data_IF_717493780686
#
_entry.id   IF_717493780686
#
_cell.length_a   1.000
_cell.length_b   1.000
_cell.length_c   1.000
_cell.angle_alpha   90.00
_cell.angle_beta   90.00
_cell.angle_gamma   90.00
#
_symmetry.space_group_name_H-M   'P 1'
#
loop_
_entity.id
_entity.type
_entity.pdbx_description
1 polymer ?
#
# COMPACT_ATOMS: atom_id res chain seq x y z
N UNK A 1 3.67 27.13 -31.44
CA UNK A 1 1.88 26.33 -31.25
C UNK A 1 2.09 25.34 -30.07
N UNK A 2 2.02 25.24 -28.88
CA UNK A 2 2.10 25.04 -27.82
C UNK A 2 0.72 23.64 -28.58
N UNK A 3 1.33 22.05 -27.89
CA UNK A 3 0.46 20.80 -28.32
C UNK A 3 -0.89 20.86 -27.40
N UNK A 4 -1.11 22.18 -26.17
CA UNK A 4 -1.95 21.89 -25.49
C UNK A 4 -3.66 22.15 -25.68
N UNK A 5 -3.65 22.27 -26.88
CA UNK A 5 -5.55 23.01 -27.43
C UNK A 5 -5.83 21.97 -28.08
N UNK A 6 -5.47 20.87 -27.84
CA UNK A 6 -6.84 19.35 -28.82
C UNK A 6 -6.89 18.16 -28.04
N UNK A 7 -7.09 17.88 -26.77
CA UNK A 7 -7.74 16.65 -25.94
C UNK A 7 -8.49 17.49 -24.72
N UNK A 8 -9.84 17.88 -25.35
CA UNK A 8 -10.57 18.11 -24.32
C UNK A 8 -11.37 16.63 -24.33
N UNK A 9 -11.00 15.75 -23.60
CA UNK A 9 -11.43 14.50 -24.37
C UNK A 9 -11.60 14.08 -22.79
N UNK A 10 -12.77 13.87 -21.94
CA UNK A 10 -13.27 13.24 -20.73
C UNK A 10 -11.74 11.96 -20.69
N UNK A 11 -11.33 12.23 -19.74
CA UNK A 11 -10.37 11.15 -19.35
C UNK A 11 -11.33 9.80 -18.91
N UNK A 12 -12.08 9.56 -18.61
CA UNK A 12 -12.94 8.54 -17.91
C UNK A 12 -13.24 8.00 -19.31
N UNK A 13 -13.95 8.48 -20.50
CA UNK A 13 -14.26 7.90 -21.92
C UNK A 13 -13.69 6.55 -21.93
N UNK A 14 -12.23 6.31 -22.17
CA UNK A 14 -11.48 5.11 -22.19
C UNK A 14 -11.74 4.22 -20.72
N UNK A 15 -12.31 4.43 -19.69
CA UNK A 15 -12.65 3.49 -18.83
C UNK A 15 -14.27 3.37 -18.73
N UNK A 16 -15.49 3.37 -19.71
CA UNK A 16 -16.64 3.68 -19.66
C UNK A 16 -16.85 2.40 -19.36
N UNK A 17 -18.32 1.96 -18.34
CA UNK A 17 -19.21 0.80 -18.56
C UNK A 17 -19.63 -0.01 -19.77
N UNK A 18 -19.23 -1.46 -19.71
CA UNK A 18 -19.04 -1.73 -21.38
C UNK A 18 -17.93 -2.04 -21.93
N UNK A 19 -17.01 -0.97 -21.60
CA UNK A 19 -15.64 -0.98 -22.56
C UNK A 19 -15.13 -2.44 -22.44
N UNK A 20 -14.17 -2.67 -22.85
CA UNK A 20 -13.45 -3.65 -23.19
C UNK A 20 -11.80 -3.61 -23.53
N UNK A 21 -11.64 -3.42 -22.17
CA UNK A 21 -9.79 -3.23 -21.86
C UNK A 21 -9.08 -4.06 -22.68
N UNK A 22 -8.02 -4.05 -23.08
CA UNK A 22 -6.69 -5.02 -23.81
C UNK A 22 -5.72 -4.79 -22.68
N UNK A 23 -5.07 -6.13 -21.97
CA UNK A 23 -4.13 -5.80 -21.08
C UNK A 23 -3.12 -6.43 -21.45
N UNK A 24 -1.65 -5.91 -21.13
CA UNK A 24 -0.49 -6.82 -21.38
C UNK A 24 0.38 -6.86 -20.03
N UNK A 25 1.07 -7.74 -20.08
CA UNK A 25 1.80 -8.45 -18.55
C UNK A 25 2.74 -6.60 -18.65
N UNK A 26 3.08 -7.03 -17.24
CA UNK A 26 4.25 -5.75 -16.56
C UNK A 26 4.52 -6.49 -15.82
N UNK A 27 5.74 -6.92 -15.76
CA UNK A 27 6.34 -8.31 -14.57
C UNK A 27 7.46 -7.24 -13.85
N UNK A 28 7.86 -6.45 -14.10
CA UNK A 28 8.95 -5.84 -13.44
C UNK A 28 8.66 -3.54 -13.65
N UNK A 29 8.05 -3.57 -12.73
CA UNK A 29 7.38 -2.02 -12.37
C UNK A 29 8.61 -1.72 -11.54
N UNK A 30 9.10 -0.29 -12.01
CA UNK A 30 10.50 0.33 -11.02
C UNK A 30 10.35 0.32 -9.72
N UNK A 31 11.31 0.04 -8.87
CA UNK A 31 11.74 0.51 -7.31
C UNK A 31 11.22 1.88 -7.42
N UNK A 32 10.82 2.60 -7.08
CA UNK A 32 10.51 2.45 -5.61
C UNK A 32 9.39 1.93 -4.89
N UNK A 33 9.62 1.02 -4.29
CA UNK A 33 8.52 0.46 -2.89
C UNK A 33 8.04 1.30 -1.77
N UNK A 34 8.54 2.53 -2.02
CA UNK A 34 8.32 3.48 -0.81
C UNK A 34 8.07 4.65 -1.21
N UNK A 35 7.46 5.59 0.10
CA UNK A 35 6.49 6.18 -0.06
C UNK A 35 6.80 7.62 -1.20
N UNK A 36 6.38 8.63 -1.42
CA UNK A 36 6.46 9.59 -2.12
C UNK A 36 7.81 10.28 -2.33
N UNK A 37 8.51 10.18 -1.58
CA UNK A 37 10.34 10.35 -1.27
C UNK A 37 11.03 9.75 -1.49
N UNK A 38 10.77 8.63 -2.00
CA UNK A 38 11.39 7.22 -1.84
C UNK A 38 11.91 7.29 -3.65
N UNK A 39 13.13 7.48 -4.06
CA UNK A 39 13.96 7.24 -5.47
C UNK A 39 13.54 8.86 -6.14
N UNK A 40 13.38 9.88 -4.98
CA UNK A 40 13.62 11.14 -6.07
C UNK A 40 14.87 11.37 -6.42
N UNK A 41 14.81 11.52 -7.49
CA UNK A 41 16.42 12.17 -8.04
C UNK A 41 17.11 13.84 -8.55
N UNK A 42 15.70 14.63 -8.05
CA UNK A 42 16.24 15.86 -8.18
C UNK A 42 14.98 16.53 -8.99
N UNK A 43 14.74 17.34 -8.90
CA UNK A 43 13.44 18.38 -9.81
C UNK A 43 14.11 17.70 -11.33
N UNK A 44 14.86 18.14 -11.64
CA UNK A 44 15.54 17.90 -12.96
C UNK A 44 15.44 16.86 -13.94
N UNK A 45 15.86 15.99 -12.72
CA UNK A 45 16.05 14.71 -13.92
C UNK A 45 14.82 13.73 -13.42
N UNK A 46 13.60 13.72 -12.60
CA UNK A 46 12.48 13.76 -12.58
C UNK A 46 11.76 14.49 -13.14
N UNK A 47 11.80 15.49 -13.90
CA UNK A 47 11.19 16.44 -14.96
C UNK A 47 11.45 15.57 -16.55
N UNK A 48 13.29 15.05 -17.00
CA UNK A 48 13.35 14.18 -18.34
C UNK A 48 12.80 13.29 -17.85
N UNK A 49 12.60 12.43 -16.80
CA UNK A 49 11.71 11.47 -16.76
C UNK A 49 10.82 11.20 -17.19
N UNK A 50 9.87 12.46 -16.61
CA UNK A 50 8.09 12.57 -16.75
C UNK A 50 8.38 12.60 -18.20
N UNK A 51 8.97 13.50 -18.67
CA UNK A 51 8.93 13.54 -20.68
C UNK A 51 9.34 12.61 -21.29
N UNK A 52 9.82 11.31 -21.08
CA UNK A 52 10.20 9.98 -21.45
C UNK A 52 9.53 9.28 -21.50
N UNK A 53 8.47 9.48 -20.62
CA UNK A 53 7.14 8.20 -19.45
C UNK A 53 5.60 8.65 -20.30
N UNK A 54 5.64 9.71 -21.18
CA UNK A 54 4.57 10.14 -21.10
C UNK A 54 3.35 9.53 -21.93
N UNK A 55 4.02 8.26 -22.69
CA UNK A 55 3.37 6.92 -23.04
C UNK A 55 3.21 5.50 -22.65
N UNK A 56 4.10 5.55 -21.45
CA UNK A 56 4.33 4.39 -20.85
C UNK A 56 5.15 4.72 -19.72
N UNK A 57 4.67 3.66 -18.58
CA UNK A 57 5.15 3.45 -17.23
C UNK A 57 5.95 3.35 -17.42
N UNK A 58 7.22 3.26 -16.31
CA UNK A 58 8.47 2.97 -16.28
C UNK A 58 9.01 1.74 -16.65
N UNK A 59 9.97 1.16 -16.67
CA UNK A 59 10.80 -0.02 -16.91
C UNK A 59 9.64 -1.01 -17.84
N UNK A 60 8.76 -0.64 -19.08
CA UNK A 60 8.11 -1.12 -19.77
C UNK A 60 8.30 -0.95 -21.11
N UNK A 61 8.99 -2.08 -21.62
CA UNK A 61 9.02 -1.73 -23.07
C UNK A 61 8.11 -2.15 -23.94
N UNK A 62 7.29 -1.22 -24.63
CA UNK A 62 6.58 -2.16 -25.36
C UNK A 62 6.72 -3.08 -26.61
N UNK A 63 6.00 -4.23 -25.98
CA UNK A 63 6.21 -5.45 -27.19
C UNK A 63 6.59 -4.90 -28.82
N UNK A 64 7.65 -5.22 -29.14
CA UNK A 64 7.91 -5.12 -30.95
C UNK A 64 6.60 -5.66 -31.47
N UNK A 65 5.78 -4.87 -32.52
CA UNK A 65 4.18 -5.48 -33.06
C UNK A 65 3.90 -6.82 -32.86
N UNK A 66 5.68 -7.56 -33.32
CA UNK A 66 5.58 -9.12 -33.84
C UNK A 66 5.38 -9.68 -32.19
N UNK A 67 4.99 -9.68 -31.05
CA UNK A 67 4.68 -10.55 -30.13
C UNK A 67 3.17 -10.83 -30.01
N UNK A 68 2.90 -11.84 -31.00
CA UNK A 68 1.38 -12.38 -30.92
C UNK A 68 0.74 -13.37 -29.62
N UNK A 69 1.65 -12.60 -28.61
CA UNK A 69 0.65 -12.92 -27.57
C UNK A 69 -0.81 -13.00 -27.29
N UNK A 70 -1.63 -13.86 -26.84
CA UNK A 70 -3.14 -13.82 -26.98
C UNK A 70 -3.10 -12.54 -25.33
N UNK A 71 -3.46 -11.48 -25.82
CA UNK A 71 -3.59 -10.26 -24.28
C UNK A 71 -4.81 -10.66 -23.89
N UNK A 72 -4.90 -10.28 -22.48
CA UNK A 72 -5.57 -10.48 -21.20
C UNK A 72 -6.83 -9.20 -21.89
N UNK A 73 -8.59 -9.96 -21.68
CA UNK A 73 -9.67 -8.79 -22.18
C UNK A 73 -9.85 -8.74 -20.53
N UNK A 74 -10.51 -7.97 -20.47
CA UNK A 74 -11.20 -7.14 -19.42
C UNK A 74 -12.65 -6.28 -20.13
N UNK A 75 -13.93 -6.67 -19.22
CA UNK A 75 -14.74 -5.86 -19.70
C UNK A 75 -15.20 -5.20 -18.64
N UNK A 76 -15.22 -3.61 -18.20
CA UNK A 76 -15.33 -2.64 -17.39
C UNK A 76 -17.10 -3.10 -16.86
N UNK A 77 -17.38 -3.58 -15.57
CA UNK A 77 -18.74 -3.53 -15.36
C UNK A 77 -18.95 -1.81 -14.72
N UNK A 78 -18.41 -1.68 -13.26
CA UNK A 78 -18.40 -0.29 -12.78
C UNK A 78 -17.28 0.57 -12.67
N UNK A 79 -17.52 1.62 -12.42
CA UNK A 79 -16.40 2.74 -11.75
C UNK A 79 -16.77 2.72 -10.39
N UNK A 80 -15.64 2.22 -9.56
CA UNK A 80 -16.14 2.34 -7.93
C UNK A 80 -15.92 3.51 -7.64
N UNK A 81 -14.72 5.03 -8.41
CA UNK A 81 -14.31 5.61 -7.82
C UNK A 81 -14.75 6.80 -9.07
N UNK A 82 -15.65 7.47 -8.18
CA UNK A 82 -16.19 9.35 -9.24
C UNK A 82 -15.14 10.23 -9.10
N UNK A 83 -14.08 10.35 -9.55
CA UNK A 83 -13.09 11.48 -9.52
C UNK A 83 -13.50 12.97 -9.18
N UNK A 84 -14.74 13.04 -9.59
CA UNK A 84 -15.48 14.20 -9.67
C UNK A 84 -16.04 14.96 -7.98
N UNK A 85 -16.21 14.03 -7.03
CA UNK A 85 -16.41 13.79 -5.75
C UNK A 85 -15.35 13.62 -4.48
N UNK A 86 -14.87 13.38 -4.18
CA UNK A 86 -13.86 13.24 -3.21
C UNK A 86 -12.70 13.44 -3.19
N UNK A 87 -11.66 13.91 -3.40
CA UNK A 87 -10.39 13.92 -3.58
C UNK A 87 -9.78 13.80 -4.35
N UNK A 88 -8.77 14.53 -5.35
CA UNK A 88 -8.56 14.55 -6.89
C UNK A 88 -7.04 13.47 -7.05
N UNK A 89 -6.90 12.61 -6.53
CA UNK A 89 -5.83 11.76 -6.08
C UNK A 89 -5.97 10.55 -6.38
N UNK A 90 -5.45 9.40 -6.94
CA UNK A 90 -4.94 8.51 -7.06
C UNK A 90 -5.84 7.08 -8.00
N UNK A 91 -5.24 6.12 -8.03
CA UNK A 91 -5.89 5.27 -9.02
C UNK A 91 -7.52 5.17 -9.24
N UNK A 92 -7.69 4.87 -10.29
CA UNK A 92 -9.08 4.41 -10.79
C UNK A 92 -9.27 2.84 -10.30
N UNK A 93 -10.56 2.97 -9.72
CA UNK A 93 -11.02 1.41 -9.51
C UNK A 93 -12.10 1.04 -10.18
N UNK A 94 -11.55 0.08 -11.36
CA UNK A 94 -12.44 -0.43 -11.70
C UNK A 94 -13.32 -2.12 -11.76
N UNK A 95 -14.31 -2.20 -11.65
CA UNK A 95 -14.72 -3.78 -11.12
C UNK A 95 -15.05 -4.29 -12.89
N UNK A 96 -14.22 -5.48 -13.06
CA UNK A 96 -13.69 -5.70 -14.80
C UNK A 96 -14.23 -7.59 -14.34
N UNK A 97 -14.89 -8.02 -15.72
CA UNK A 97 -15.13 -9.42 -15.84
C UNK A 97 -14.10 -9.97 -16.39
N UNK A 98 -12.95 -10.79 -16.77
CA UNK A 98 -12.27 -11.60 -17.15
C UNK A 98 -12.88 -12.27 -18.60
N UNK A 99 -12.62 -11.40 -19.88
CA UNK A 99 -13.61 -11.98 -21.27
C UNK A 99 -12.10 -12.89 -21.24
N UNK A 100 -11.15 -12.79 -21.67
CA UNK A 100 -10.02 -13.82 -22.16
C UNK A 100 -9.05 -13.36 -21.84
N UNK A 101 -8.28 -15.31 -21.04
CA UNK A 101 -6.84 -14.76 -20.50
C UNK A 101 -5.92 -15.23 -21.39
N UNK A 102 -4.80 -14.36 -21.19
CA UNK A 102 -3.08 -15.04 -22.62
C UNK A 102 -2.96 -16.56 -22.14
N UNK A 103 -2.88 -17.13 -23.37
CA UNK A 103 -2.46 -18.28 -23.74
C UNK A 103 -1.26 -18.90 -22.79
N UNK A 104 -0.15 -18.17 -22.55
CA UNK A 104 1.09 -18.14 -22.26
C UNK A 104 0.63 -18.39 -20.77
N UNK A 105 1.38 -19.41 -19.75
CA UNK A 105 1.47 -18.87 -18.09
C UNK A 105 2.28 -17.72 -18.31
N UNK A 106 1.70 -16.83 -17.46
CA UNK A 106 2.62 -15.34 -16.53
C UNK A 106 2.37 -15.85 -15.56
N UNK A 107 3.93 -15.57 -15.24
CA UNK A 107 4.72 -15.80 -13.13
C UNK A 107 4.10 -14.35 -13.26
N UNK A 108 3.08 -13.44 -12.88
CA UNK A 108 2.86 -12.39 -13.03
C UNK A 108 2.10 -12.20 -11.56
N UNK A 109 1.27 -13.21 -10.62
CA UNK A 109 0.47 -13.47 -10.24
C UNK A 109 -0.89 -14.77 -9.70
N UNK A 110 -1.38 -14.65 -9.52
CA UNK A 110 -2.42 -16.50 -8.99
C UNK A 110 -3.01 -16.39 -10.54
N UNK A 111 -3.74 -17.06 -10.72
CA UNK A 111 -4.13 -17.45 -12.42
C UNK A 111 -5.30 -17.16 -12.10
N UNK A 112 -5.83 -16.61 -13.23
CA UNK A 112 -6.37 -15.97 -13.75
C UNK A 112 -7.64 -16.65 -14.34
N UNK A 113 -9.03 -17.07 -14.21
CA UNK A 113 -9.84 -17.65 -15.09
C UNK A 113 -10.97 -16.49 -16.05
N UNK A 114 -11.42 -17.61 -17.06
CA UNK A 114 -12.98 -16.99 -17.50
C UNK A 114 -13.45 -16.22 -16.97
N UNK A 115 -14.81 -15.49 -16.99
CA UNK A 115 -15.37 -14.78 -16.21
C UNK A 115 -15.67 -14.59 -14.12
N UNK A 116 -13.67 -14.10 -14.13
CA UNK A 116 -13.73 -14.05 -12.80
C UNK A 116 -13.94 -12.49 -12.96
N UNK A 117 -14.55 -12.55 -11.61
CA UNK A 117 -14.39 -10.70 -11.57
C UNK A 117 -13.47 -10.49 -10.42
N UNK A 118 -12.84 -8.76 -11.08
CA UNK A 118 -11.50 -8.49 -10.69
C UNK A 118 -11.30 -7.22 -10.46
N UNK A 119 -10.79 -6.32 -9.68
CA UNK A 119 -10.83 -5.01 -9.48
C UNK A 119 -9.35 -4.75 -10.29
N UNK A 120 -9.13 -3.72 -11.42
CA UNK A 120 -8.35 -3.50 -12.05
C UNK A 120 -7.97 -1.63 -11.12
N UNK A 121 -6.41 -1.40 -10.47
CA UNK A 121 -6.16 -0.14 -9.89
C UNK A 121 -5.63 0.00 -11.53
N UNK A 122 -6.17 1.70 -11.90
CA UNK A 122 -5.49 2.09 -13.00
C UNK A 122 -4.59 3.38 -12.47
N UNK A 123 -3.38 3.16 -13.46
CA UNK A 123 -2.49 4.50 -12.97
C UNK A 123 -2.55 5.56 -14.22
N UNK A 124 -3.58 6.27 -14.25
CA UNK A 124 -3.48 7.10 -15.68
C UNK A 124 -3.15 8.34 -15.37
N UNK A 125 -2.21 9.39 -15.73
CA UNK A 125 -1.69 10.52 -15.40
C UNK A 125 -2.48 11.45 -15.96
N UNK A 126 -3.35 11.17 -16.84
CA UNK A 126 -4.33 12.28 -17.24
C UNK A 126 -5.71 12.01 -16.20
N UNK A 127 -5.65 11.23 -14.65
CA UNK A 127 -6.53 11.18 -13.88
C UNK A 127 -6.13 12.20 -12.65
N UNK A 128 -4.97 12.64 -12.49
CA UNK A 128 -4.02 13.40 -11.61
C UNK A 128 -3.90 14.58 -11.79
N UNK A 129 -3.73 15.39 -10.97
CA UNK A 129 -3.65 17.06 -10.86
C UNK A 129 -2.53 16.85 -10.59
N UNK A 130 -1.19 18.38 -11.01
CA UNK A 130 -0.29 18.41 -10.34
C UNK A 130 0.11 18.89 -8.59
N UNK A 131 0.25 18.06 -8.38
CA UNK A 131 0.56 17.75 -7.05
C UNK A 131 2.18 18.56 -6.34
N UNK A 132 1.53 19.98 -5.78
CA UNK A 132 1.87 20.91 -4.98
C UNK A 132 2.16 20.90 -3.71
N UNK A 133 2.99 19.99 -2.65
CA UNK A 133 3.00 20.35 -1.49
C UNK A 133 4.24 21.28 -0.96
N UNK A 134 3.48 22.10 0.16
CA UNK A 134 4.41 22.80 0.73
C UNK A 134 5.44 22.10 1.13
N UNK A 135 7.37 22.96 0.86
CA UNK A 135 8.75 22.44 1.56
C UNK A 135 8.60 20.69 0.74
N UNK A 136 7.85 20.29 -0.34
CA UNK A 136 8.10 18.84 -0.70
C UNK A 136 8.30 19.40 -2.65
N UNK A 137 9.06 18.42 -3.25
CA UNK A 137 8.72 18.63 -4.68
C UNK A 137 7.94 18.63 -5.42
N UNK A 138 7.65 19.66 -6.08
CA UNK A 138 6.56 19.11 -6.98
C UNK A 138 6.27 18.07 -8.31
N UNK A 139 4.64 17.69 -7.80
CA UNK A 139 5.03 16.17 -8.50
C UNK A 139 3.93 16.51 -10.07
N UNK A 140 4.93 15.89 -10.45
CA UNK A 140 3.89 16.19 -12.23
C UNK A 140 2.73 14.81 -12.07
N UNK A 141 1.38 15.05 -12.90
CA UNK A 141 0.95 13.60 -13.23
C UNK A 141 1.39 12.28 -13.72
N UNK A 142 2.52 12.23 -14.66
CA UNK A 142 3.16 11.23 -14.88
C UNK A 142 3.82 10.55 -13.65
N UNK A 143 4.61 11.00 -12.92
CA UNK A 143 5.33 10.50 -11.78
C UNK A 143 4.63 10.47 -10.90
N UNK A 144 3.13 10.75 -10.59
CA UNK A 144 2.51 10.42 -9.71
C UNK A 144 1.86 9.10 -10.00
N UNK A 145 1.43 8.78 -11.53
CA UNK A 145 1.07 7.76 -11.77
C UNK A 145 1.95 6.51 -11.82
N UNK A 146 3.10 6.81 -12.11
CA UNK A 146 4.34 5.83 -12.16
C UNK A 146 4.82 5.48 -10.58
N UNK A 147 4.50 6.13 -9.54
CA UNK A 147 4.99 5.89 -8.00
C UNK A 147 4.21 5.73 -7.26
N UNK A 148 2.95 5.81 -8.23
CA UNK A 148 1.70 4.82 -7.68
C UNK A 148 1.57 3.54 -7.69
N UNK A 149 1.96 3.68 -9.00
CA UNK A 149 1.87 2.01 -9.48
C UNK A 149 3.08 1.17 -9.30
N UNK A 150 4.38 1.48 -8.68
CA UNK A 150 5.46 1.25 -8.25
C UNK A 150 5.07 0.62 -7.26
N UNK A 151 5.13 1.28 -6.02
CA UNK A 151 4.55 1.40 -4.60
C UNK A 151 3.41 0.07 -4.30
N UNK A 152 1.92 0.70 -5.33
CA UNK A 152 1.34 -0.43 -4.89
C UNK A 152 1.63 -1.87 -5.68
N UNK A 153 2.34 -2.16 -6.74
CA UNK A 153 2.68 -3.31 -7.28
C UNK A 153 3.55 -3.94 -6.47
N UNK A 154 4.68 -3.18 -6.35
CA UNK A 154 5.73 -3.81 -5.15
C UNK A 154 4.80 -4.31 -3.70
N UNK A 155 4.05 -3.82 -3.57
CA UNK A 155 3.38 -4.40 -2.06
C UNK A 155 2.52 -5.50 -2.24
N UNK A 156 1.74 -5.54 -3.35
CA UNK A 156 1.14 -6.79 -3.67
C UNK A 156 2.21 -7.75 -4.37
N UNK A 157 3.01 -7.46 -4.82
CA UNK A 157 4.36 -8.42 -5.31
C UNK A 157 5.10 -9.20 -4.24
N UNK A 158 5.29 -8.56 -3.05
CA UNK A 158 5.79 -8.97 -1.97
C UNK A 158 4.66 -9.58 -0.84
N UNK A 159 3.80 -9.52 -0.37
CA UNK A 159 2.49 -9.90 0.05
C UNK A 159 2.40 -10.89 -0.97
N UNK A 160 2.33 -11.52 -1.97
CA UNK A 160 2.01 -12.58 -3.30
C UNK A 160 3.23 -13.77 -2.79
N UNK A 161 4.55 -13.26 -2.64
CA UNK A 161 5.96 -14.04 -2.46
C UNK A 161 5.89 -14.86 -1.54
N UNK A 162 5.47 -13.82 0.05
CA UNK A 162 5.09 -14.26 1.16
C UNK A 162 3.56 -15.06 1.69
N UNK A 163 3.00 -15.20 0.54
CA UNK A 163 2.25 -15.92 0.39
C UNK A 163 0.71 -15.39 1.42
N UNK A 164 0.87 -14.61 1.78
CA UNK A 164 0.13 -13.80 2.61
C UNK A 164 -1.27 -12.90 1.79
N UNK A 165 -1.72 -13.47 0.55
CA UNK A 165 -2.61 -12.52 -0.36
C UNK A 165 -4.30 -13.60 -0.52
N UNK A 166 -5.00 -13.71 -0.66
CA UNK A 166 -6.14 -14.05 -0.66
C UNK A 166 -6.82 -14.59 0.17
N UNK A 167 -7.65 -15.84 0.48
CA UNK A 167 -8.67 -15.70 1.25
C UNK A 167 -8.67 -16.10 2.93
N UNK A 168 -7.69 -16.25 3.16
CA UNK A 168 -6.73 -16.64 4.46
C UNK A 168 -6.66 -15.32 4.95
N UNK A 169 -5.90 -14.11 3.80
CA UNK A 169 -5.53 -12.63 4.68
C UNK A 169 -6.57 -11.84 4.31
N UNK A 170 -5.68 -10.72 5.01
CA UNK A 170 -6.38 -9.16 5.40
C UNK A 170 -6.06 -8.54 3.83
N UNK A 171 -5.52 -9.22 2.87
CA UNK A 171 -4.89 -8.88 1.62
C UNK A 171 -5.86 -9.57 0.72
N UNK A 172 -6.15 -8.80 -0.55
CA UNK A 172 -6.85 -8.76 -1.58
C UNK A 172 -5.78 -10.58 -2.38
N UNK A 173 -6.38 -11.11 -2.76
CA UNK A 173 -5.59 -12.23 -4.06
C UNK A 173 -4.79 -11.56 -4.91
N UNK A 174 -3.69 -11.28 -5.35
CA UNK A 174 -2.69 -10.60 -6.59
C UNK A 174 -2.87 -11.52 -7.58
N UNK A 175 -3.36 -10.91 -8.81
CA UNK A 175 -3.46 -11.34 -10.08
C UNK A 175 -2.63 -10.56 -10.56
N UNK A 176 -1.53 -9.89 -10.45
CA UNK A 176 -0.47 -9.45 -11.28
C UNK A 176 -0.48 -7.75 -11.82
N UNK A 177 0.75 -7.09 -12.27
CA UNK A 177 0.75 -6.26 -12.92
C UNK A 177 0.39 -6.12 -13.98
N UNK A 178 0.06 -4.79 -14.75
CA UNK A 178 -0.62 -5.17 -16.13
C UNK A 178 -0.15 -3.81 -16.87
N UNK A 179 -0.07 -3.60 -18.14
CA UNK A 179 -0.50 -2.17 -19.06
C UNK A 179 -1.74 -2.34 -19.65
N UNK A 180 -2.80 -0.88 -19.56
CA UNK A 180 -4.00 -0.87 -20.72
C UNK A 180 -3.49 -0.60 -21.95
N UNK A 181 -3.69 -0.97 -22.92
CA UNK A 181 -3.08 -0.59 -24.49
C UNK A 181 -4.58 0.17 -24.82
N UNK A 182 -4.12 2.05 -24.90
CA UNK A 182 -5.06 2.53 -25.49
C UNK A 182 -4.37 3.05 -27.18
N UNK A 183 -5.32 3.23 -27.76
CA UNK A 183 -5.08 3.62 -29.30
C UNK A 183 -5.57 4.98 -28.91
N UNK A 184 -4.41 6.00 -29.44
CA UNK A 184 -4.63 7.01 -29.99
C UNK A 184 -5.01 7.56 -31.50
N UNK A 185 -6.29 7.52 -31.45
CA UNK A 185 -6.31 8.28 -33.25
C UNK A 185 -6.35 9.66 -33.14
N UNK A 186 -4.98 10.03 -33.93
CA UNK A 186 -4.98 11.45 -34.37
C UNK A 186 -5.00 11.45 -35.71
N UNK A 187 -5.20 12.44 -36.34
CA UNK A 187 -5.72 12.89 -37.81
C UNK A 187 -4.27 13.19 -38.80
N UNK A 188 -3.18 12.24 -38.12
CA UNK A 188 -1.90 12.17 -39.16
C UNK A 188 -1.02 11.16 -38.43
N UNK A 189 -1.41 9.96 -37.11
CA UNK A 189 -0.75 9.08 -36.97
C UNK A 189 -1.66 7.92 -35.80
N UNK A 190 -1.68 6.71 -35.93
CA UNK A 190 -2.09 6.03 -34.82
C UNK A 190 -0.56 5.67 -33.71
N UNK A 191 -0.86 7.07 -32.66
CA UNK A 191 0.71 6.24 -31.60
C UNK A 191 -0.47 5.41 -30.57
N UNK A 192 0.29 4.67 -29.75
CA UNK A 192 -0.70 3.74 -29.00
C UNK A 192 0.13 4.14 -27.51
N UNK A 193 -0.74 4.40 -26.31
CA UNK A 193 -0.43 4.97 -24.83
C UNK A 193 -0.85 3.70 -24.15
N UNK A 194 0.53 3.42 -22.90
CA UNK A 194 0.10 2.25 -22.41
C UNK A 194 -0.01 2.91 -20.84
N UNK A 195 -0.94 2.45 -20.08
CA UNK A 195 -1.22 2.74 -18.76
C UNK A 195 -1.48 1.84 -17.83
N UNK A 196 -0.22 1.83 -16.12
CA UNK A 196 -0.24 0.87 -15.72
C UNK A 196 -1.35 0.69 -15.00
N UNK A 197 -1.57 -0.70 -14.65
CA UNK A 197 -2.64 -1.14 -14.07
C UNK A 197 -2.18 -2.56 -12.79
N UNK A 198 -3.14 -2.89 -11.69
CA UNK A 198 -3.05 -3.77 -11.08
C UNK A 198 -4.43 -4.57 -10.82
N UNK A 199 -4.14 -5.44 -11.11
CA UNK A 199 -5.58 -6.81 -11.06
C UNK A 199 -5.13 -7.25 -9.86
N UNK A 200 -5.89 -7.44 -8.84
CA UNK A 200 -6.42 -7.71 -7.63
C UNK A 200 -8.09 -8.47 -7.55
N UNK A 201 -8.24 -9.32 -6.48
CA UNK A 201 -9.94 -10.31 -5.85
C UNK A 201 -10.65 -8.48 -6.02
N UNK A 202 -11.63 -8.95 -6.77
CA UNK A 202 -12.89 -8.28 -6.08
C UNK A 202 -13.17 -8.62 -4.84
N UNK A 203 -13.42 -7.92 -4.26
CA UNK A 203 -14.46 -7.98 -2.77
C UNK A 203 -15.19 -7.55 -2.77
N UNK A 204 -16.34 -8.24 -2.59
CA UNK A 204 -17.65 -7.20 -2.61
C UNK A 204 -18.41 -7.33 -0.77
N UNK A 205 -18.16 -5.89 -0.54
CA UNK A 205 -19.24 -5.64 0.32
C UNK A 205 -18.64 -3.86 0.82
N UNK A 206 -19.60 -3.48 1.88
CA UNK A 206 -19.25 -2.15 1.71
C UNK A 206 -17.31 -1.95 3.39
N UNK A 207 -17.39 -0.41 3.35
CA UNK A 207 -15.80 -0.40 3.95
C UNK A 207 -16.54 -0.13 5.19
N UNK A 208 -15.66 -0.05 6.38
CA UNK A 208 -15.72 0.70 7.66
C UNK A 208 -16.34 2.18 7.30
N UNK A 209 -15.57 2.91 6.92
CA UNK A 209 -16.02 4.20 6.60
C UNK A 209 -17.44 4.14 6.07
N UNK A 210 -18.07 3.59 5.02
CA UNK A 210 -19.02 4.14 4.34
C UNK A 210 -20.63 3.00 5.10
N UNK A 211 -20.13 2.27 6.40
CA UNK A 211 -21.13 1.89 7.40
C UNK A 211 -21.21 2.61 8.64
N UNK A 212 -20.85 3.79 8.50
CA UNK A 212 -20.49 4.88 9.70
C UNK A 212 -20.63 5.97 9.54
N UNK A 213 -21.66 6.84 10.69
CA UNK A 213 -21.53 7.87 10.51
C UNK A 213 -20.65 9.00 11.03
N UNK A 214 -19.99 9.55 10.25
CA UNK A 214 -18.30 10.88 10.97
C UNK A 214 -19.18 11.89 11.97
N UNK A 215 -19.02 11.70 12.75
CA UNK A 215 -18.93 13.31 13.68
C UNK A 215 -18.00 14.07 13.24
N UNK A 216 -18.43 15.40 13.97
CA UNK A 216 -17.18 16.62 13.78
C UNK A 216 -16.33 16.26 14.40
N UNK A 217 -16.07 15.05 15.67
CA UNK A 217 -15.01 15.10 16.27
C UNK A 217 -13.47 13.76 15.50
N UNK A 218 -14.29 13.76 14.37
CA UNK A 218 -13.76 11.92 13.52
C UNK A 218 -14.05 10.76 14.63
N UNK A 219 -14.77 10.96 15.06
CA UNK A 219 -15.69 9.85 15.68
C UNK A 219 -16.12 8.93 14.32
N UNK A 220 -16.00 8.02 14.12
CA UNK A 220 -17.10 6.97 13.83
C UNK A 220 -18.41 6.42 14.64
N UNK A 221 -19.48 6.48 13.98
CA UNK A 221 -20.73 6.13 14.29
C UNK A 221 -21.83 5.06 13.59
N UNK A 222 -21.67 3.75 13.70
CA UNK A 222 -21.58 2.72 13.08
C UNK A 222 -23.16 2.36 13.04
N UNK A 223 -23.46 2.11 11.96
CA UNK A 223 -24.96 1.54 11.82
C UNK A 223 -25.04 -0.01 12.91
N UNK A 224 -26.33 0.19 12.97
CA UNK A 224 -26.41 -0.95 13.48
C UNK A 224 -26.74 -2.49 13.16
N UNK A 225 -27.13 -2.47 11.92
CA UNK A 225 -26.75 -3.56 11.02
C UNK A 225 -26.29 -3.73 9.47
N UNK A 226 -25.82 -4.04 8.99
CA UNK A 226 -25.24 -4.04 7.39
C UNK A 226 -25.33 -5.55 7.12
N UNK A 227 -26.06 -5.24 5.92
CA UNK A 227 -26.04 -6.44 4.82
C UNK A 227 -24.60 -6.17 3.82
N UNK A 228 -23.49 -6.65 3.74
CA UNK A 228 -22.95 -6.83 3.09
C UNK A 228 -23.14 -6.77 1.08
N UNK A 229 -23.81 -8.61 1.53
CA UNK A 229 -24.08 -8.76 -0.28
C UNK A 229 -25.84 -8.74 -0.02
N UNK A 230 -25.98 -8.35 -1.38
CA UNK A 230 -27.61 -7.66 -1.46
C UNK A 230 -28.18 -9.03 -2.03
N UNK A 231 -27.45 -9.83 -3.33
CA UNK A 231 -27.97 -11.43 -2.66
C UNK A 231 -28.13 -12.73 -1.42
N UNK A 232 -27.06 -12.36 -0.27
CA UNK A 232 -27.05 -12.90 0.83
C UNK A 232 -28.10 -12.58 1.80
N UNK A 233 -29.02 -13.23 2.11
CA UNK A 233 -30.02 -13.31 3.37
C UNK A 233 -29.28 -13.28 4.51
N UNK A 234 -28.24 -12.49 4.76
CA UNK A 234 -27.03 -12.65 6.27
C UNK A 234 -27.00 -11.16 6.78
N UNK A 235 -27.78 -10.58 7.93
CA UNK A 235 -27.06 -9.65 7.85
C UNK A 235 -26.42 -9.47 8.86
N UNK A 236 -25.25 -8.48 9.03
CA UNK A 236 -24.27 -8.66 10.21
C UNK A 236 -25.06 -7.53 11.54
N UNK A 237 -24.88 -7.72 12.70
CA UNK A 237 -24.64 -6.75 13.78
C UNK A 237 -23.38 -6.38 13.79
N UNK A 238 -23.42 -4.74 14.01
CA UNK A 238 -22.15 -3.89 14.36
C UNK A 238 -21.92 -3.95 15.67
N UNK A 239 -22.47 -4.76 16.55
CA UNK A 239 -22.21 -4.64 17.85
C UNK A 239 -20.60 -4.35 18.62
N UNK A 240 -20.78 -4.55 19.43
CA UNK A 240 -19.49 -3.85 20.44
C UNK A 240 -18.40 -5.31 19.81
N UNK A 241 -18.86 -6.50 20.07
CA UNK A 241 -17.87 -7.97 19.70
C UNK A 241 -17.97 -8.21 18.12
N UNK A 242 -18.64 -7.67 17.84
CA UNK A 242 -18.34 -7.82 16.30
C UNK A 242 -17.55 -6.85 15.39
N UNK A 243 -17.54 -5.83 15.92
CA UNK A 243 -16.82 -4.80 15.69
C UNK A 243 -15.01 -4.74 16.23
N UNK A 244 -15.01 -5.12 17.53
CA UNK A 244 -13.88 -5.54 18.19
C UNK A 244 -13.15 -6.64 17.54
N UNK A 245 -13.71 -7.56 17.13
CA UNK A 245 -13.41 -9.39 16.13
C UNK A 245 -12.60 -8.81 15.03
N UNK A 246 -13.29 -7.99 14.13
CA UNK A 246 -12.95 -7.32 13.17
C UNK A 246 -11.68 -6.40 13.30
N UNK A 247 -11.90 -5.72 14.32
CA UNK A 247 -10.51 -4.77 14.67
C UNK A 247 -9.43 -5.73 15.25
N UNK A 248 -9.60 -6.63 15.78
CA UNK A 248 -8.95 -7.94 16.00
C UNK A 248 -7.67 -8.05 15.23
N UNK A 249 -9.25 -8.65 13.87
CA UNK A 249 -8.38 -9.38 12.37
C UNK A 249 -7.40 -8.25 11.92
N UNK A 250 -8.00 -6.77 11.56
CA UNK A 250 -6.92 -5.93 11.26
C UNK A 250 -5.81 -5.55 11.77
N UNK A 251 -5.90 -5.26 13.38
CA UNK A 251 -4.17 -5.33 14.48
C UNK A 251 -3.99 -6.32 13.88
N UNK A 252 -3.97 -7.86 14.11
CA UNK A 252 -3.34 -8.75 13.87
C UNK A 252 -2.35 -9.07 12.63
N UNK A 253 -3.25 -8.69 11.93
CA UNK A 253 -2.89 -8.39 10.33
C UNK A 253 -2.05 -7.40 10.18
N UNK A 254 -1.85 -6.33 10.66
CA UNK A 254 -0.87 -4.80 10.75
C UNK A 254 0.55 -5.59 11.25
N UNK A 255 0.68 -6.37 12.31
CA UNK A 255 1.26 -6.50 13.22
C UNK A 255 2.45 -7.48 12.40
N UNK A 256 1.59 -8.53 11.50
CA UNK A 256 2.20 -9.87 10.72
C UNK A 256 3.06 -9.30 9.66
N UNK A 257 2.04 -8.11 8.68
CA UNK A 257 2.71 -7.60 8.00
C UNK A 257 4.05 -6.63 8.59
N UNK A 258 4.26 -6.78 9.44
CA UNK A 258 5.85 -6.30 9.92
C UNK A 258 6.81 -6.88 10.25
N UNK A 259 6.46 -8.24 10.40
CA UNK A 259 7.82 -9.25 10.43
C UNK A 259 7.96 -9.70 8.97
N UNK A 260 7.52 -9.33 8.13
CA UNK A 260 7.92 -9.21 6.47
C UNK A 260 7.64 -7.99 5.61
N UNK A 261 8.91 -7.11 7.01
CA UNK A 261 9.05 -5.62 6.35
C UNK A 261 7.68 -4.75 6.09
N UNK A 262 6.63 -5.02 5.89
CA UNK A 262 5.54 -3.97 5.92
C UNK A 262 5.51 -3.25 6.86
N UNK A 263 4.71 -1.64 6.24
CA UNK A 263 4.57 -1.02 7.10
C UNK A 263 3.61 -0.23 6.37
N UNK A 264 2.39 0.57 7.04
CA UNK A 264 1.11 0.90 7.14
C UNK A 264 1.36 2.40 7.82
N UNK A 265 1.39 3.54 6.88
CA UNK A 265 1.19 4.80 7.59
C UNK A 265 0.04 5.12 8.03
N UNK A 266 -0.75 4.71 9.25
CA UNK A 266 -1.96 4.97 9.98
C UNK A 266 -2.47 3.77 9.26
N UNK A 267 -3.37 2.69 9.39
CA UNK A 267 -4.77 2.17 9.22
C UNK A 267 -5.96 3.23 9.45
N UNK A 268 -6.52 3.28 8.02
CA UNK A 268 -7.57 4.00 7.62
C UNK A 268 -9.10 3.23 8.03
N UNK A 269 -10.22 3.22 8.28
CA UNK A 269 -11.15 3.07 8.09
C UNK A 269 -12.05 2.72 6.39
N UNK A 270 -11.69 3.89 5.95
CA UNK A 270 -12.03 3.32 4.28
C UNK A 270 -11.72 2.54 3.69
N UNK A 271 -9.98 2.03 3.94
CA UNK A 271 -9.46 1.16 3.40
C UNK A 271 -9.68 -0.21 3.56
N UNK A 272 -10.42 -0.24 4.67
CA UNK A 272 -10.92 -1.66 4.92
C UNK A 272 -12.18 -2.22 4.59
N UNK A 273 -12.52 -3.10 3.63
CA UNK A 273 -14.23 -3.96 3.38
C UNK A 273 -14.69 -4.79 4.46
N UNK A 274 -15.48 -4.64 4.75
CA UNK A 274 -16.47 -5.96 5.26
C UNK A 274 -16.99 -6.81 4.50
N UNK A 275 -16.39 -8.07 4.74
CA UNK A 275 -17.21 -9.29 3.73
C UNK A 275 -17.83 -10.51 4.43
N UNK A 276 -18.58 -11.05 3.94
CA UNK A 276 -19.14 -12.88 4.32
C UNK A 276 -18.95 -13.47 3.14
N UNK A 277 -18.40 -12.58 2.11
CA UNK A 277 -17.99 -13.94 0.65
C UNK A 277 -16.87 -13.17 -0.06
N UNK A 278 -15.90 -14.55 -0.04
CA UNK A 278 -14.69 -14.46 -0.29
C UNK A 278 -14.31 -16.04 -1.49
N UNK A 279 -13.73 -15.57 -2.47
CA UNK A 279 -13.50 -16.40 -4.04
C UNK A 279 -14.55 -17.38 -4.00
N UNK A 280 -16.08 -17.06 -3.55
CA UNK A 280 -16.79 -18.06 -3.70
C UNK A 280 -17.54 -18.74 -2.70
N UNK A 281 -16.80 -18.42 -1.86
CA UNK A 281 -16.81 -18.74 -0.08
C UNK A 281 -17.67 -18.05 0.76
N UNK A 282 -19.07 -18.33 0.87
CA UNK A 282 -19.93 -18.01 2.24
C UNK A 282 -19.23 -17.76 3.66
N UNK A 283 -18.31 -17.63 4.57
CA UNK A 283 -17.59 -17.62 5.40
C UNK A 283 -19.07 -17.68 6.28
N UNK A 284 -18.60 -18.24 7.48
CA UNK A 284 -19.05 -18.09 9.01
C UNK A 284 -19.36 -16.38 9.96
N UNK A 285 -17.95 -16.03 9.66
CA UNK A 285 -18.01 -14.86 10.87
C UNK A 285 -17.75 -13.59 9.17
N UNK A 286 -17.79 -12.22 9.45
CA UNK A 286 -17.51 -11.09 8.90
C UNK A 286 -15.88 -11.27 9.16
N UNK A 287 -15.39 -11.49 7.73
CA UNK A 287 -13.88 -11.08 7.60
C UNK A 287 -13.74 -9.15 7.29
N UNK A 288 -12.69 -8.89 7.83
CA UNK A 288 -12.11 -7.46 7.54
C UNK A 288 -10.85 -7.77 6.38
N UNK A 289 -11.32 -6.81 4.66
CA UNK A 289 -10.41 -6.77 3.66
C UNK A 289 -9.44 -5.34 3.53
N UNK A 290 -8.51 -5.43 3.78
CA UNK A 290 -7.66 -3.86 3.41
C UNK A 290 -7.65 -3.92 1.48
N UNK A 291 -8.35 -2.90 0.88
CA UNK A 291 -8.45 -3.18 -0.24
C UNK A 291 -7.41 -1.68 -0.80
N UNK A 292 -7.00 -1.23 -0.23
CA UNK A 292 -6.34 0.22 -0.46
C UNK A 292 -4.71 0.36 0.15
N UNK A 293 -3.73 0.33 -0.38
CA UNK A 293 -2.28 0.14 0.07
C UNK A 293 -1.30 0.98 -0.17
N UNK A 294 -2.18 2.62 -1.16
CA UNK A 294 -1.54 3.63 -1.05
C UNK A 294 -0.78 4.23 -0.02
N UNK A 295 -0.67 4.22 1.40
CA UNK A 295 0.06 4.52 2.36
C UNK A 295 0.18 3.66 2.99
N UNK A 296 0.97 2.35 2.43
CA UNK A 296 2.01 1.37 2.53
C UNK A 296 3.22 1.17 2.15
N UNK A 297 4.11 0.78 2.25
CA UNK A 297 5.67 0.15 1.70
C UNK A 297 6.32 -0.51 2.91
N UNK A 298 7.12 -1.00 1.57
CA UNK A 298 8.63 -1.70 2.04
C UNK A 298 9.44 -1.03 3.18
N UNK A 299 9.63 -1.34 4.48
CA UNK A 299 10.57 -0.75 5.20
C UNK A 299 11.40 -0.45 4.65
N UNK A 300 11.97 -1.95 4.47
CA UNK A 300 13.64 -2.34 3.67
C UNK A 300 14.09 -1.58 2.95
N UNK A 301 13.30 -1.05 2.14
CA UNK A 301 13.68 -0.25 0.99
C UNK A 301 13.11 0.84 1.45
N UNK A 302 13.07 1.61 2.46
CA UNK A 302 12.88 2.98 2.58
C UNK A 302 14.23 3.65 3.28
N UNK A 303 14.22 5.32 2.99
CA UNK A 303 15.66 5.85 3.40
C UNK A 303 15.49 5.91 5.20
N UNK A 304 14.93 5.45 5.71
CA UNK A 304 14.95 4.99 7.07
C UNK A 304 15.93 3.90 7.37
N UNK A 305 15.24 2.85 6.71
CA UNK A 305 15.87 1.68 6.57
C UNK A 305 17.62 1.31 6.04
N UNK A 306 18.08 2.57 5.72
CA UNK A 306 19.30 3.16 5.27
C UNK A 306 19.93 3.87 6.10
N UNK A 307 19.21 4.44 7.13
CA UNK A 307 19.60 5.90 7.99
C UNK A 307 20.14 4.97 9.16
N UNK A 308 21.66 6.05 9.69
CA UNK A 308 22.39 5.12 11.01
C UNK A 308 21.74 5.31 12.03
N UNK A 309 20.19 6.34 12.55
CA UNK A 309 19.72 6.22 13.70
C UNK A 309 19.73 4.86 14.38
N UNK A 310 19.84 5.09 15.84
CA UNK A 310 19.67 3.83 16.66
C UNK A 310 17.82 3.03 16.37
N UNK A 311 17.12 4.09 16.20
CA UNK A 311 15.69 3.13 16.31
C UNK A 311 15.61 2.98 14.92
N UNK A 312 15.49 3.40 13.58
CA UNK A 312 15.90 3.07 12.76
C UNK A 312 16.01 1.67 12.50
N UNK A 313 17.28 1.36 12.90
CA UNK A 313 17.76 -0.07 12.97
C UNK A 313 17.40 -0.83 13.58
N UNK A 314 16.77 -0.94 15.01
CA UNK A 314 16.29 -1.81 15.80
C UNK A 314 14.43 -2.39 15.01
N UNK A 315 13.91 -1.15 14.42
CA UNK A 315 13.13 -1.12 13.68
C UNK A 315 13.35 -2.05 13.01
N UNK A 316 14.16 -2.18 11.32
CA UNK A 316 14.80 -3.25 10.89
C UNK A 316 15.25 -4.53 11.27
N UNK A 317 15.12 -4.83 12.52
CA UNK A 317 15.38 -6.50 13.28
C UNK A 317 13.86 -6.76 13.45
N UNK A 318 12.91 -6.28 13.14
CA UNK A 318 11.76 -6.97 13.50
C UNK A 318 11.73 -8.30 12.58
N UNK A 319 11.60 -8.30 11.61
CA UNK A 319 11.54 -9.25 11.17
C UNK A 319 12.29 -10.47 11.21
N UNK A 320 13.42 -10.34 12.20
CA UNK A 320 14.25 -11.33 12.34
C UNK A 320 13.74 -12.10 13.87
N UNK A 321 12.51 -11.48 14.20
CA UNK A 321 11.85 -12.50 15.51
C UNK A 321 11.26 -13.27 15.04
N UNK A 322 10.92 -14.43 15.78
CA UNK A 322 10.35 -16.09 14.83
C UNK A 322 9.01 -15.16 15.39
N UNK A 323 8.31 -14.63 16.01
CA UNK A 323 7.05 -14.57 15.65
C UNK A 323 6.71 -12.65 15.61
N UNK A 324 5.49 -12.31 15.25
CA UNK A 324 5.05 -11.50 14.94
C UNK A 324 5.17 -10.36 16.63
N UNK A 325 5.24 -8.85 16.26
CA UNK A 325 5.24 -8.22 17.84
C UNK A 325 3.52 -8.52 18.51
N UNK A 326 3.80 -8.54 19.66
CA UNK A 326 2.83 -8.53 20.33
C UNK A 326 1.95 -7.08 19.49
N UNK A 327 0.82 -6.93 19.50
CA UNK A 327 0.27 -5.89 19.32
C UNK A 327 0.24 -4.67 20.25
N UNK A 328 0.35 -4.64 21.66
CA UNK A 328 0.42 -3.87 22.76
C UNK A 328 1.95 -2.90 22.32
N UNK A 329 2.76 -3.34 21.32
CA UNK A 329 3.97 -2.98 21.28
C UNK A 329 4.45 -1.88 20.19
N UNK A 330 2.88 -1.97 19.61
CA UNK A 330 2.85 -1.28 17.96
C UNK A 330 2.06 -0.36 18.22
N UNK A 331 0.40 -0.61 18.64
CA UNK A 331 -0.50 0.20 18.51
C UNK A 331 -0.72 0.54 20.24
N UNK A 332 -1.15 2.04 19.76
CA UNK A 332 -1.75 2.73 20.75
C UNK A 332 -3.18 3.71 20.35
N UNK A 333 -3.86 4.31 21.36
CA UNK A 333 -5.21 5.09 20.50
C UNK A 333 -4.63 5.77 19.46
N UNK A 334 -3.42 6.46 19.54
CA UNK A 334 -2.97 7.32 18.43
C UNK A 334 -2.49 6.70 17.31
N UNK A 335 -2.02 5.63 17.05
CA UNK A 335 -1.90 5.08 16.12
C UNK A 335 -3.13 4.01 15.62
N UNK A 336 -4.24 4.02 15.98
CA UNK A 336 -5.81 3.82 15.43
C UNK A 336 -6.68 4.73 15.63
N UNK A 337 -6.30 6.46 15.85
CA UNK A 337 -7.61 6.87 16.04
C UNK A 337 -8.38 7.41 14.71
N UNK A 338 -7.78 6.95 13.50
CA UNK A 338 -9.11 6.90 12.53
C UNK A 338 -10.49 5.96 12.85
N UNK A 339 -10.57 4.90 13.81
CA UNK A 339 -10.99 4.18 14.12
C UNK A 339 -11.79 4.45 15.42
N UNK A 340 -11.60 5.63 15.64
CA UNK A 340 -11.86 6.54 17.05
C UNK A 340 -13.95 5.62 16.91
N UNK A 341 -14.26 5.50 17.71
CA UNK A 341 -16.08 5.12 17.81
C UNK A 341 -16.40 3.94 17.32
N UNK A 342 -15.05 3.10 16.25
CA UNK A 342 -15.30 1.83 15.71
C UNK A 342 -14.70 1.10 16.85
N UNK A 343 -13.91 1.25 17.89
CA UNK A 343 -13.70 0.82 19.19
C UNK A 343 -14.52 1.92 19.84
N UNK A 344 -15.01 1.56 21.29
CA UNK A 344 -15.91 2.07 21.89
C UNK A 344 -15.01 3.44 22.49
N UNK A 345 -16.14 5.00 22.41
CA UNK A 345 -15.24 6.07 22.12
C UNK A 345 -14.73 6.61 23.89
N UNK A 346 -14.78 5.97 24.39
CA UNK A 346 -14.63 5.99 26.03
C UNK A 346 -13.13 5.43 25.93
N UNK A 347 -12.27 4.95 24.95
CA UNK A 347 -10.95 4.27 24.65
C UNK A 347 -10.02 5.19 24.42
N UNK A 348 -11.05 6.06 23.56
CA UNK A 348 -10.31 7.53 22.49
C UNK A 348 -10.03 8.63 23.50
N UNK A 349 -10.67 8.53 24.70
CA UNK A 349 -10.79 9.89 25.34
C UNK A 349 -9.90 9.27 26.75
N UNK A 350 -8.75 10.55 26.43
CA UNK A 350 -7.74 10.28 27.77
C UNK A 350 -7.87 10.19 29.14
N UNK A 351 -9.15 10.29 29.84
CA UNK A 351 -9.55 10.42 31.14
C UNK A 351 -9.76 9.04 31.64
N UNK A 352 -9.93 8.00 30.78
CA UNK A 352 -10.18 6.73 31.49
C UNK A 352 -9.14 5.34 31.65
N UNK A 353 -7.48 5.90 31.35
CA UNK A 353 -6.48 5.49 32.36
C UNK A 353 -6.52 5.29 34.06
N UNK A 354 -7.84 4.16 33.92
CA UNK A 354 -7.82 3.38 35.11
C UNK A 354 -6.68 2.59 35.70
N UNK A 355 -5.57 2.80 36.51
CA UNK A 355 -4.38 2.20 37.17
C UNK A 355 -3.25 2.51 36.04
N UNK A 356 -3.44 3.41 35.12
CA UNK A 356 -2.01 4.09 34.34
C UNK A 356 -2.14 3.41 32.77
N UNK A 357 -3.27 2.07 32.80
CA UNK A 357 -3.01 2.04 31.52
C UNK A 357 -4.60 1.75 31.05
N UNK A 358 -4.32 2.49 29.59
CA UNK A 358 -5.35 2.57 28.30
C UNK A 358 -6.47 1.07 28.63
N UNK A 359 -7.82 1.43 28.22
CA UNK A 359 -8.42 0.71 28.17
C UNK A 359 -8.34 -0.63 27.24
N UNK A 360 -7.83 -0.09 25.94
CA UNK A 360 -7.54 -0.79 24.90
C UNK A 360 -6.37 -1.76 24.77
N UNK A 361 -5.78 -1.53 25.80
CA UNK A 361 -4.06 -1.87 26.08
C UNK A 361 -4.77 -3.42 27.12
N UNK A 362 -5.82 -3.40 28.13
CA UNK A 362 -6.49 -4.20 28.19
C UNK A 362 -7.03 -4.74 28.07
N UNK A 363 -8.09 -4.54 26.65
CA UNK A 363 -8.38 -5.69 25.67
C UNK A 363 -7.58 -6.30 24.99
N UNK A 364 -6.17 -6.18 24.13
CA UNK A 364 -5.24 -6.31 23.98
C UNK A 364 -4.78 -7.65 24.98
N UNK A 365 -4.62 -7.40 26.40
CA UNK A 365 -3.86 -8.47 27.21
C UNK A 365 -5.16 -9.77 27.77
N UNK A 366 -6.80 -9.28 27.31
CA UNK A 366 -7.14 -10.65 27.46
C UNK A 366 -7.52 -12.01 26.28
N UNK A 367 -6.91 -12.82 27.23
CA UNK A 367 -6.63 -14.51 26.40
C UNK A 367 -7.29 -14.70 25.09
N UNK A 368 -8.75 -14.20 25.37
CA UNK A 368 -9.00 -14.42 23.62
C UNK A 368 -8.76 -13.58 22.65
N UNK A 369 -8.39 -12.37 23.00
CA UNK A 369 -7.70 -11.40 22.31
C UNK A 369 -6.26 -11.58 21.68
N UNK A 370 -5.52 -11.06 22.07
CA UNK A 370 -3.94 -11.54 22.16
C UNK A 370 -3.60 -12.08 22.95
N UNK A 371 -3.77 -12.74 24.37
CA UNK A 371 -2.93 -12.49 25.43
C UNK A 371 -2.55 -12.28 26.09
N UNK A 372 -1.57 -12.12 27.00
CA UNK A 372 -0.95 -11.70 27.97
C UNK A 372 0.76 -11.58 27.20
N UNK A 373 0.81 -9.95 27.64
CA UNK A 373 2.29 -9.41 27.09
C UNK A 373 3.78 -10.06 27.23
N UNK A 374 3.63 -11.40 26.98
CA UNK A 374 4.70 -12.47 26.90
C UNK A 374 5.90 -13.14 25.65
N UNK A 375 6.70 -13.49 25.99
CA UNK A 375 7.43 -14.56 24.15
C UNK A 375 6.35 -15.56 24.34
N UNK A 376 6.12 -15.99 23.14
CA UNK A 376 5.38 -16.96 22.88
C UNK A 376 4.91 -17.32 21.83
N UNK A 377 4.04 -18.61 21.67
CA UNK A 377 4.52 -19.26 20.33
C UNK A 377 3.25 -18.23 19.21
N UNK A 378 3.04 -17.68 19.71
CA UNK A 378 2.00 -16.89 18.64
C UNK A 378 2.53 -15.20 18.57
N UNK A 379 3.10 -14.35 19.76
CA UNK A 379 3.90 -13.08 19.79
C UNK A 379 5.33 -13.33 20.31
N UNK A 380 6.29 -12.09 19.57
CA UNK A 380 7.27 -12.14 20.19
C UNK A 380 7.31 -10.50 20.85
N UNK A 381 8.38 -9.96 21.66
CA UNK A 381 8.03 -8.66 22.12
C UNK A 381 9.79 -8.10 22.12
N UNK A 382 9.20 -7.01 21.93
CA UNK A 382 10.85 -5.88 21.35
C UNK A 382 12.18 -6.68 21.92
N UNK A 383 11.99 -6.75 23.36
CA UNK A 383 13.22 -7.22 24.40
C UNK A 383 14.20 -8.00 23.89
N UNK A 384 13.36 -8.82 22.85
CA UNK A 384 13.78 -10.51 22.29
C UNK A 384 14.74 -9.49 21.33
N UNK A 385 14.79 -8.35 20.59
CA UNK A 385 15.47 -7.65 19.48
C UNK A 385 16.64 -7.21 20.08
N UNK A 386 16.87 -7.26 21.51
CA UNK A 386 18.11 -6.53 22.34
C UNK A 386 19.10 -7.99 22.72
N UNK A 387 18.19 -9.34 22.89
CA UNK A 387 19.35 -10.30 23.52
C UNK A 387 19.53 -10.96 22.02
N UNK A 388 19.30 -10.97 21.01
CA UNK A 388 19.72 -11.61 19.79
C UNK A 388 21.19 -10.84 19.49
N UNK A 389 20.83 -9.23 19.47
CA UNK A 389 22.27 -8.77 18.87
C UNK A 389 23.42 -8.71 19.82
N UNK A 390 23.26 -9.79 20.88
CA UNK A 390 24.23 -10.27 22.19
C UNK A 390 24.95 -11.45 21.69
N UNK A 391 23.77 -12.18 20.84
CA UNK A 391 25.09 -13.27 20.44
C UNK A 391 25.55 -13.35 19.45
N UNK A 392 27.24 -14.33 19.92
CA UNK A 392 28.15 -13.76 18.75
C UNK A 392 27.70 -14.50 17.36
N UNK A 393 28.46 -13.31 16.29
CA UNK A 393 27.59 -13.74 15.17
C UNK A 393 28.61 -15.23 14.31
N UNK A 394 27.32 -15.73 14.18
CA UNK A 394 27.57 -17.04 13.97
C UNK A 394 27.97 -16.77 11.96
N UNK A 395 29.00 -16.46 11.23
CA UNK A 395 28.58 -16.21 10.00
C UNK A 395 28.20 -17.46 9.24
N UNK A 396 26.84 -17.71 8.58
CA UNK A 396 26.92 -18.31 7.51
C UNK A 396 25.94 -17.42 6.48
N UNK A 397 26.84 -17.17 5.12
CA UNK A 397 26.93 -17.69 4.21
C UNK A 397 25.38 -17.37 3.33
N UNK A 398 24.93 -16.26 2.49
CA UNK A 398 24.61 -16.06 0.94
C UNK A 398 25.52 -15.17 0.35
N UNK A 399 26.51 -15.71 -0.49
CA UNK A 399 26.94 -15.36 -1.92
C UNK A 399 26.62 -16.44 -2.80
N UNK A 400 26.15 -15.93 -4.04
CA UNK A 400 25.63 -16.47 -5.07
C UNK A 400 24.30 -15.56 -5.71
N UNK A 401 24.55 -14.80 -6.48
CA UNK A 401 24.88 -14.54 -7.62
C UNK A 401 25.56 -13.17 -7.99
N UNK A 402 27.07 -12.80 -8.41
CA UNK A 402 27.03 -11.98 -9.56
C UNK A 402 28.40 -12.15 -10.35
N UNK A 403 28.29 -12.98 -11.36
CA UNK A 403 29.45 -13.01 -12.32
C UNK A 403 29.34 -11.90 -13.15
N UNK A 404 30.14 -10.96 -14.03
CA UNK A 404 31.09 -10.69 -13.75
C UNK A 404 31.99 -9.43 -14.22
N UNK A 405 33.07 -9.00 -14.39
CA UNK A 405 33.74 -8.32 -15.39
C UNK A 405 33.39 -6.98 -14.82
N UNK A 406 34.42 -6.25 -14.07
CA UNK A 406 35.11 -4.69 -14.35
C UNK A 406 36.77 -5.27 -14.28
N UNK A 407 37.25 -4.62 -15.33
CA UNK A 407 38.92 -4.85 -15.33
C UNK A 407 39.57 -3.45 -14.26
N UNK A 408 40.59 -3.44 -13.91
CA UNK A 408 41.09 -2.56 -13.03
C UNK A 408 42.16 -1.51 -14.12
N UNK A 409 41.81 -0.32 -13.87
CA UNK A 409 43.00 0.95 -13.79
C UNK A 409 42.18 1.31 -12.97
N UNK A 410 43.16 2.15 -11.88
CA UNK A 410 45.06 2.37 -11.65
C UNK A 410 44.95 4.35 -11.88
N UNK A 411 45.76 4.48 -11.01
CA UNK A 411 45.79 5.67 -10.23
C UNK A 411 44.99 6.30 -8.93
N UNK A 412 45.67 6.62 -8.07
CA UNK A 412 46.60 7.59 -7.29
C UNK A 412 46.10 9.23 -7.57
N UNK A 413 45.50 9.83 -6.03
CA UNK A 413 46.30 10.85 -5.82
C UNK A 413 46.45 11.19 -4.73
N UNK A 414 47.61 11.64 -3.92
CA UNK A 414 47.54 12.16 -2.40
C UNK A 414 47.64 13.48 -1.79
N UNK A 415 47.00 14.03 -0.76
CA UNK A 415 46.91 15.03 0.14
C UNK A 415 45.76 15.81 0.30
N UNK A 416 45.91 16.50 1.11
CA UNK A 416 46.21 16.79 2.48
C UNK A 416 45.50 17.25 3.41
N UNK A 417 45.39 17.34 4.80
CA UNK A 417 45.63 17.33 6.36
C UNK A 417 45.23 19.19 6.26
N UNK A 418 43.95 19.09 7.33
CA UNK A 418 43.44 20.39 7.66
C UNK A 418 42.27 20.28 8.74
N UNK A 419 42.84 20.68 10.02
CA UNK A 419 42.26 21.22 11.50
C UNK A 419 40.94 21.27 12.02
N UNK A 420 40.31 20.39 13.18
CA UNK A 420 39.55 21.10 14.09
C UNK A 420 38.53 21.65 13.80
N UNK A 421 37.01 21.48 14.22
CA UNK A 421 36.52 22.55 15.18
C UNK A 421 35.40 21.45 15.99
N UNK A 422 35.64 22.06 17.30
CA UNK A 422 34.92 21.17 18.36
C UNK A 422 34.21 22.51 19.11
N UNK A 423 32.65 21.78 18.77
CA UNK A 423 31.85 23.06 19.86
C UNK A 423 30.90 21.60 20.51
N UNK A 424 30.03 21.73 21.33
CA UNK A 424 28.82 21.84 22.42
C UNK A 424 28.00 20.64 22.26
N UNK A 425 27.65 19.70 22.79
CA UNK A 425 26.17 18.98 23.42
C UNK A 425 25.27 20.19 23.04
N UNK A 426 24.19 19.41 22.42
CA UNK A 426 22.53 20.29 22.54
C UNK A 426 21.59 18.75 22.76
N UNK A 427 21.22 18.26 23.75
CA UNK A 427 20.32 17.05 23.51
C UNK A 427 19.11 18.28 23.96
N UNK A 428 17.96 17.43 23.19
CA UNK A 428 16.78 17.10 23.51
C UNK A 428 15.89 18.84 23.60
N UNK A 429 15.08 18.48 22.20
CA UNK A 429 14.24 19.49 21.86
C UNK A 429 12.90 18.85 20.73
N UNK A 430 13.69 18.56 19.70
CA UNK A 430 13.33 18.81 18.19
C UNK A 430 12.01 17.70 18.14
N UNK A 431 11.70 16.86 18.76
CA UNK A 431 11.15 15.92 18.42
C UNK A 431 9.18 16.11 19.06
N UNK A 432 9.51 16.93 19.81
CA UNK A 432 7.63 17.11 19.90
C UNK A 432 7.54 18.57 19.59
N UNK A 433 7.79 19.47 19.05
CA UNK A 433 8.41 20.42 18.01
C UNK A 433 7.33 19.86 16.75
N UNK A 434 7.93 18.53 16.39
CA UNK A 434 7.63 18.17 14.71
C UNK A 434 5.93 17.15 14.88
N UNK A 435 6.02 16.55 15.96
CA UNK A 435 4.25 16.16 16.52
C UNK A 435 2.87 17.40 16.55
N UNK A 436 3.36 18.58 16.92
CA UNK A 436 2.52 19.34 16.88
C UNK A 436 2.53 20.51 15.72
N UNK A 437 3.30 20.17 14.94
CA UNK A 437 3.01 20.93 13.49
C UNK A 437 2.13 20.22 12.93
N UNK A 438 2.33 18.95 13.07
CA UNK A 438 1.45 17.96 11.93
C UNK A 438 -0.09 18.40 12.08
N UNK A 439 -0.97 18.40 13.64
CA UNK A 439 -1.58 18.71 13.86
C UNK A 439 -2.41 19.97 13.60
N UNK A 440 -1.66 21.41 13.27
CA UNK A 440 -2.01 22.53 12.75
C UNK A 440 -2.22 23.27 11.60
N UNK A 441 -2.13 22.10 11.23
CA UNK A 441 -2.06 21.95 9.45
C UNK A 441 -3.37 22.18 8.88
N UNK A 442 -4.08 21.39 9.73
CA UNK A 442 -5.83 20.89 9.50
C UNK A 442 -6.80 21.57 10.37
N UNK A 443 -6.62 23.47 10.17
CA UNK A 443 -6.98 24.15 10.37
C UNK A 443 -7.55 25.25 9.31
#
# INVERSE_FOLDING_TARGET
>A
MSLEDSVSSDPLAPYAVGTTLKLLPHNDPTPPYGGPKYGWLGDEEEDKLAKSRINHPSNYTPPEQQMKGEKLRLKVLELTRDPAKDAPQGALLLVCQVMKIPTAKLFNGELLRKDDLVVAEVFDELLYDTLVIPFAPVLSPTQQADSGLSQTAGIYKHFYSENLTGSSHIVPQYHGTWVIQHHLKDTKSTSTRYVGAILREYVQGPSIESVCVRHECDGLFPLRKIQPHVDLDREIALDRETRLDIMKQIIHSCVLHKKFHVEHEGPEARNYVITLRRNGKILDKPQAVQVNFTRTYLWNLTIWAASNLEHHKRHGLIPTLPHPLHPIEVYDISSLSDFAGWFPWQWAHGAHKRKGMSLMHRWFLQDNVFGPRQEGPRYSLRKTLGEQTQMPRIASRLRLLSTGSQRSVGSEYSGTTGRRGRSRRGEGSGDRIFRRMILRIIE
#
